data_IF_709186396654
#
_entry.id   IF_709186396654
#
_cell.length_a   1.000
_cell.length_b   1.000
_cell.length_c   1.000
_cell.angle_alpha   90.00
_cell.angle_beta   90.00
_cell.angle_gamma   90.00
#
_symmetry.space_group_name_H-M   'P 1'
#
loop_
_entity.id
_entity.type
_entity.pdbx_description
1 polymer ?
#
# COMPACT_ATOMS: atom_id res chain seq x y z
N UNK A 1 -16.15 4.79 12.50
CA UNK A 1 -16.62 3.54 13.08
C UNK A 1 -17.46 2.40 12.53
N UNK A 2 -17.26 1.43 12.38
CA UNK A 2 -18.25 0.20 11.64
C UNK A 2 -18.71 -0.34 12.96
N UNK A 3 -19.67 -0.48 13.24
CA UNK A 3 -20.37 -1.45 14.85
C UNK A 3 -20.53 -2.81 13.84
N UNK A 4 -20.26 -4.06 13.65
CA UNK A 4 -21.02 -5.17 13.11
C UNK A 4 -21.55 -5.90 14.27
N UNK A 5 -22.87 -6.23 14.74
CA UNK A 5 -23.29 -7.08 15.52
C UNK A 5 -23.58 -8.25 15.07
N UNK A 6 -23.37 -9.14 15.65
CA UNK A 6 -23.68 -10.65 15.31
C UNK A 6 -24.70 -11.36 16.46
N UNK A 7 -26.05 -11.54 16.15
CA UNK A 7 -26.98 -12.17 16.91
C UNK A 7 -27.06 -13.63 16.75
N UNK A 8 -26.35 -14.68 17.49
CA UNK A 8 -26.83 -15.89 17.65
C UNK A 8 -27.42 -16.87 18.22
N UNK A 9 -28.91 -17.21 17.77
CA UNK A 9 -29.68 -17.87 18.30
C UNK A 9 -29.84 -19.35 17.75
N UNK A 10 -29.90 -20.14 18.73
CA UNK A 10 -29.67 -21.65 18.77
C UNK A 10 -30.79 -22.36 19.54
N UNK A 11 -31.50 -23.20 19.31
CA UNK A 11 -33.11 -23.69 19.55
C UNK A 11 -32.31 -24.49 21.03
N UNK A 12 -31.38 -24.66 21.33
CA UNK A 12 -30.90 -25.27 22.55
C UNK A 12 -30.47 -24.25 23.92
N UNK A 13 -30.53 -22.70 23.21
CA UNK A 13 -30.27 -21.82 24.26
C UNK A 13 -31.83 -21.30 24.66
N UNK A 14 -31.87 -21.28 26.17
CA UNK A 14 -33.52 -20.41 26.83
C UNK A 14 -33.23 -19.34 26.69
N UNK A 15 -32.18 -18.50 26.47
CA UNK A 15 -31.67 -16.51 26.06
C UNK A 15 -30.89 -16.64 25.13
N UNK A 16 -30.84 -16.00 24.08
CA UNK A 16 -30.22 -15.88 22.77
C UNK A 16 -29.00 -14.81 23.80
N UNK A 17 -28.14 -15.16 22.72
CA UNK A 17 -26.77 -15.39 23.06
C UNK A 17 -26.14 -13.96 22.20
N UNK A 18 -26.30 -12.90 23.03
CA UNK A 18 -25.39 -11.35 22.14
C UNK A 18 -24.12 -11.20 22.28
N UNK A 19 -23.51 -11.25 21.10
CA UNK A 19 -21.82 -11.04 21.07
C UNK A 19 -21.73 -9.62 20.25
N UNK A 20 -21.00 -8.68 21.04
CA UNK A 20 -21.12 -7.45 20.31
C UNK A 20 -19.58 -7.40 19.90
N UNK A 21 -19.06 -7.43 18.72
CA UNK A 21 -17.78 -7.36 18.15
C UNK A 21 -17.71 -5.92 16.99
N UNK A 22 -16.63 -5.10 18.11
CA UNK A 22 -16.54 -3.70 17.60
C UNK A 22 -15.20 -3.75 16.39
N UNK A 23 -15.68 -3.79 15.18
CA UNK A 23 -14.81 -3.26 14.12
C UNK A 23 -13.89 -2.27 14.27
N UNK A 24 -13.00 -1.69 14.44
CA UNK A 24 -12.16 -0.84 14.22
C UNK A 24 -11.02 -0.60 13.01
N UNK A 25 -12.22 -0.13 12.35
CA UNK A 25 -11.00 -0.09 10.58
C UNK A 25 -10.12 0.86 11.06
N UNK A 26 -8.80 0.06 10.51
CA UNK A 26 -7.62 0.57 10.26
C UNK A 26 -7.38 1.51 9.70
N UNK A 27 -6.39 2.21 10.25
CA UNK A 27 -5.99 3.60 9.23
C UNK A 27 -5.07 2.96 7.99
N UNK A 28 -5.77 3.73 7.18
CA UNK A 28 -4.67 3.07 5.63
C UNK A 28 -3.24 3.69 5.65
N UNK A 29 -2.55 2.53 5.63
CA UNK A 29 -1.06 2.36 5.37
C UNK A 29 -0.68 1.90 3.81
N UNK A 30 0.77 2.20 3.63
CA UNK A 30 1.40 1.95 2.49
C UNK A 30 2.79 0.95 3.34
N UNK A 31 2.63 0.03 2.36
CA UNK A 31 3.86 -1.01 2.81
C UNK A 31 4.79 -0.83 1.18
N UNK A 32 5.80 -0.78 0.95
CA UNK A 32 6.90 -0.50 0.27
C UNK A 32 7.58 -2.48 -0.22
N UNK A 33 7.88 -2.42 -1.32
CA UNK A 33 8.47 -4.04 -1.60
C UNK A 33 8.73 -4.05 -2.96
N UNK A 34 9.90 -4.82 -3.02
CA UNK A 34 10.79 -4.99 -3.94
C UNK A 34 10.13 -5.96 -5.27
N UNK A 35 10.27 -5.56 -6.08
CA UNK A 35 9.53 -6.95 -7.42
C UNK A 35 11.07 -7.25 -7.99
N UNK A 36 10.66 -8.49 -7.80
CA UNK A 36 11.91 -9.60 -8.49
C UNK A 36 11.88 -10.09 -9.93
N UNK A 37 12.42 -10.09 -11.14
CA UNK A 37 11.77 -10.29 -12.49
C UNK A 37 11.47 -11.73 -12.41
N UNK A 38 11.77 -12.67 -11.38
CA UNK A 38 11.55 -14.36 -11.39
C UNK A 38 10.28 -14.55 -10.50
N UNK A 39 10.51 -13.87 -9.57
CA UNK A 39 9.74 -14.01 -8.23
C UNK A 39 8.56 -13.18 -8.07
N UNK A 40 8.03 -12.64 -8.59
CA UNK A 40 7.30 -11.13 -8.34
C UNK A 40 7.74 -10.40 -7.07
N UNK A 41 6.71 -9.63 -6.82
CA UNK A 41 7.02 -8.93 -5.70
C UNK A 41 7.19 -9.85 -4.16
N UNK A 42 8.43 -9.26 -3.73
CA UNK A 42 8.53 -9.73 -2.61
C UNK A 42 8.17 -9.69 -1.40
N UNK A 43 6.77 -10.20 -1.29
CA UNK A 43 6.06 -9.52 0.41
C UNK A 43 6.31 -10.46 1.40
N UNK A 44 7.23 -10.97 1.89
CA UNK A 44 8.20 -11.22 2.69
C UNK A 44 9.03 -10.70 3.04
N UNK A 45 8.96 -9.48 2.66
CA UNK A 45 10.24 -8.50 2.91
C UNK A 45 9.56 -7.07 3.03
N UNK A 46 9.39 -6.23 3.81
CA UNK A 46 8.81 -5.26 3.53
C UNK A 46 10.22 -4.04 3.37
N UNK A 47 10.73 -3.23 2.28
CA UNK A 47 11.48 -2.21 2.72
C UNK A 47 11.09 -0.80 3.57
N UNK A 48 12.24 -1.23 4.49
CA UNK A 48 11.98 -0.14 5.58
C UNK A 48 12.31 1.44 4.87
N UNK A 49 12.56 2.43 5.57
CA UNK A 49 12.59 3.67 5.15
C UNK A 49 13.85 4.27 4.38
N UNK A 50 14.52 3.06 4.48
CA UNK A 50 16.15 3.41 3.12
C UNK A 50 16.59 2.09 2.50
N UNK A 51 16.09 1.98 1.40
CA UNK A 51 16.84 1.18 0.18
C UNK A 51 18.05 1.06 -0.25
N UNK A 52 18.57 0.12 -0.08
CA UNK A 52 19.80 -0.09 -0.82
C UNK A 52 19.97 -0.69 -2.15
N UNK A 53 20.01 -0.11 -3.37
CA UNK A 53 19.96 -0.83 -4.42
C UNK A 53 20.87 -2.32 -4.73
N UNK A 54 20.99 -3.43 -4.95
CA UNK A 54 22.30 -4.27 -5.22
C UNK A 54 22.17 -4.39 -6.62
N UNK A 55 21.32 -3.54 -8.15
CA UNK A 55 21.21 -4.04 -9.31
C UNK A 55 20.92 -3.08 -9.68
N UNK A 56 21.38 -2.21 -10.98
CA UNK A 56 21.57 -1.45 -11.80
C UNK A 56 19.93 -1.01 -12.00
N UNK A 57 19.16 -1.70 -11.87
CA UNK A 57 17.22 -1.37 -11.93
C UNK A 57 16.69 -2.53 -11.25
N UNK A 58 15.70 -1.78 -10.34
CA UNK A 58 14.81 -2.17 -9.38
C UNK A 58 13.61 -1.88 -9.41
N UNK A 59 12.37 -2.72 -9.54
CA UNK A 59 10.88 -1.96 -9.44
C UNK A 59 10.64 -2.23 -7.83
N UNK A 60 10.20 -1.04 -7.33
CA UNK A 60 9.58 -0.79 -6.37
C UNK A 60 7.58 -0.92 -6.58
N UNK A 61 7.36 -1.69 -5.74
CA UNK A 61 5.65 -1.84 -5.42
C UNK A 61 5.34 -0.76 -4.13
N UNK A 62 4.40 -0.36 -4.37
CA UNK A 62 3.57 0.11 -2.91
C UNK A 62 2.32 -0.79 -3.12
N UNK A 63 1.95 -1.05 -1.85
CA UNK A 63 1.00 -2.06 -1.40
C UNK A 63 -0.10 -1.20 -0.77
N UNK A 64 -0.67 -1.17 -0.69
CA UNK A 64 -1.85 -0.33 -0.17
C UNK A 64 -2.76 -1.10 1.17
N UNK A 65 -2.74 -0.96 2.64
CA UNK A 65 -3.65 -1.87 2.92
C UNK A 65 -4.32 -0.76 3.90
N UNK A 66 -5.62 -1.11 4.10
CA UNK A 66 -6.60 -0.67 4.67
C UNK A 66 -7.73 0.00 3.77
N UNK A 67 -7.39 0.05 2.76
CA UNK A 67 -8.06 1.29 1.55
C UNK A 67 -9.33 0.29 1.31
N UNK A 68 -11.01 0.61 0.99
CA UNK A 68 -11.56 0.16 0.17
C UNK A 68 -11.49 1.06 -1.35
N UNK A 69 -11.49 0.19 -2.46
CA UNK A 69 -11.99 -0.99 -2.45
C UNK A 69 -10.80 -2.19 -2.61
N UNK A 70 -11.47 -3.72 -2.59
CA UNK A 70 -11.00 -4.65 -2.18
C UNK A 70 -9.53 -4.71 -3.46
N UNK A 71 -9.99 -4.02 -4.70
CA UNK A 71 -8.90 -4.27 -5.59
C UNK A 71 -8.42 -2.56 -5.53
N UNK A 72 -6.91 -2.22 -5.37
CA UNK A 72 -6.81 -1.56 -5.38
C UNK A 72 -5.63 -0.70 -6.59
N UNK A 73 -5.98 -1.78 -7.86
CA UNK A 73 -5.48 -1.45 -8.73
C UNK A 73 -6.92 -0.64 -9.99
N UNK A 74 -8.01 -0.91 -9.36
CA UNK A 74 -9.10 -0.34 -9.71
C UNK A 74 -9.19 1.62 -10.16
N UNK A 75 -10.04 1.57 -10.87
CA UNK A 75 -10.05 3.66 -11.22
C UNK A 75 -10.41 4.14 -10.21
N UNK A 76 -10.93 3.50 -8.85
CA UNK A 76 -11.13 4.05 -7.53
C UNK A 76 -10.07 4.85 -6.61
N UNK A 77 -8.87 4.12 -7.14
CA UNK A 77 -7.66 4.72 -6.11
C UNK A 77 -6.93 5.39 -7.14
N UNK A 78 -6.38 6.37 -6.66
CA UNK A 78 -5.36 7.29 -7.26
C UNK A 78 -3.82 7.21 -6.77
N UNK A 79 -2.81 6.80 -7.75
CA UNK A 79 -1.64 6.67 -7.25
C UNK A 79 -1.08 7.50 -7.45
N UNK A 80 -0.06 7.98 -6.92
CA UNK A 80 0.82 9.86 -7.20
C UNK A 80 2.05 9.49 -6.40
N UNK A 81 2.95 9.42 -7.20
CA UNK A 81 4.43 9.12 -7.67
C UNK A 81 5.22 10.55 -7.56
N UNK A 82 6.16 10.57 -6.71
CA UNK A 82 6.64 11.72 -7.03
C UNK A 82 8.74 11.38 -6.57
N UNK A 83 9.33 11.73 -7.61
CA UNK A 83 11.10 11.59 -7.50
C UNK A 83 11.37 13.03 -6.90
N UNK A 84 12.04 12.50 -5.96
CA UNK A 84 12.88 14.05 -5.58
C UNK A 84 12.09 15.38 -5.88
N UNK A 85 10.75 15.39 -5.52
CA UNK A 85 10.02 16.54 -5.25
C UNK A 85 9.01 16.72 -7.12
N UNK A 86 9.91 15.82 -8.42
CA UNK A 86 9.16 15.98 -9.45
C UNK A 86 8.13 14.63 -9.03
N UNK A 87 6.99 14.97 -9.71
CA UNK A 87 5.93 13.82 -10.32
C UNK A 87 6.12 13.29 -11.51
N UNK A 88 5.57 11.92 -10.98
CA UNK A 88 6.10 11.16 -12.19
C UNK A 88 4.65 10.33 -12.92
N UNK A 89 4.78 10.23 -13.60
CA UNK A 89 3.28 10.68 -15.03
C UNK A 89 3.27 8.87 -15.01
N UNK A 90 1.97 8.46 -15.40
CA UNK A 90 1.71 7.65 -16.50
C UNK A 90 2.10 6.11 -15.97
N UNK A 91 2.31 5.59 -15.10
CA UNK A 91 3.11 4.49 -14.29
C UNK A 91 2.02 3.05 -15.01
N UNK A 92 2.83 2.12 -15.08
CA UNK A 92 1.88 0.56 -15.76
C UNK A 92 2.68 -0.54 -14.99
N UNK A 93 2.24 -1.08 -14.03
CA UNK A 93 1.51 -0.90 -13.29
C UNK A 93 0.92 0.17 -12.34
N UNK A 94 -0.35 1.18 -11.82
CA UNK A 94 -0.26 2.10 -10.84
C UNK A 94 0.72 2.11 -9.81
N UNK A 95 0.73 0.86 -9.24
CA UNK A 95 1.08 1.05 -7.58
C UNK A 95 2.90 0.46 -7.97
N UNK A 96 3.42 0.52 -9.03
CA UNK A 96 4.86 -0.14 -9.27
C UNK A 96 5.53 1.11 -9.90
N UNK A 97 7.30 1.02 -9.68
CA UNK A 97 8.02 2.59 -10.41
C UNK A 97 8.90 2.37 -10.44
N UNK A 98 9.82 2.37 -11.21
CA UNK A 98 10.47 1.25 -12.05
C UNK A 98 11.86 2.64 -11.84
N UNK A 99 13.02 1.99 -11.06
CA UNK A 99 14.08 2.88 -10.37
C UNK A 99 15.34 2.53 -11.08
N UNK A 100 15.95 3.52 -11.54
CA UNK A 100 17.44 2.84 -12.46
C UNK A 100 18.16 3.75 -11.50
N UNK A 101 19.62 3.14 -11.61
CA UNK A 101 21.13 3.43 -10.59
C UNK A 101 21.21 4.96 -12.52
N UNK A 102 20.98 5.81 -12.01
CA UNK A 102 22.19 6.95 -12.53
C UNK A 102 23.72 6.99 -12.58
N UNK A 103 24.72 7.11 -13.29
CA UNK A 103 25.78 7.12 -13.22
C UNK A 103 26.70 7.28 -12.61
N UNK A 104 26.26 8.26 -11.21
CA UNK A 104 27.25 8.59 -10.60
C UNK A 104 26.15 8.79 -8.92
N UNK A 105 26.63 7.09 -8.35
CA UNK A 105 25.81 7.20 -6.79
C UNK A 105 25.38 7.84 -6.45
N UNK A 106 24.29 7.82 -5.75
CA UNK A 106 23.65 9.03 -4.96
C UNK A 106 22.58 8.47 -4.02
N UNK A 107 21.58 9.02 -3.66
CA UNK A 107 20.32 8.88 -2.79
C UNK A 107 18.90 9.58 -3.60
N UNK A 108 18.20 8.72 -3.97
CA UNK A 108 16.78 9.57 -4.36
C UNK A 108 15.73 9.39 -3.51
N UNK A 109 14.97 10.67 -3.33
CA UNK A 109 13.90 10.27 -2.40
C UNK A 109 12.82 9.81 -3.26
N UNK A 110 11.95 9.17 -2.90
CA UNK A 110 10.51 8.54 -3.40
C UNK A 110 9.31 8.59 -2.14
N UNK A 111 8.79 9.39 -3.02
CA UNK A 111 7.19 9.92 -2.09
C UNK A 111 6.32 9.44 -3.02
N UNK A 112 5.13 8.86 -2.79
CA UNK A 112 3.73 7.84 -2.69
C UNK A 112 2.64 8.39 -1.69
N UNK A 113 1.81 8.93 -2.94
CA UNK A 113 0.35 9.65 -2.05
C UNK A 113 -0.84 8.47 -2.63
N UNK A 114 -0.91 7.67 -2.16
CA UNK A 114 -2.57 6.62 -2.26
C UNK A 114 -4.09 7.57 -1.68
N UNK A 115 -4.93 7.71 -2.87
CA UNK A 115 -5.94 8.23 -2.48
C UNK A 115 -6.92 7.47 -3.23
N UNK A 116 -8.41 7.33 -2.41
CA UNK A 116 -9.71 6.77 -2.62
C UNK A 116 -10.15 7.85 -3.24
N UNK A 117 -11.00 7.60 -4.98
CA UNK A 117 -11.63 8.68 -5.11
C UNK A 117 -12.78 8.91 -5.31
N UNK A 118 -13.07 7.37 -4.67
CA UNK A 118 -14.46 7.62 -3.58
C UNK A 118 -14.84 7.51 -2.26
N UNK A 119 -14.04 7.95 -1.67
CA UNK A 119 -14.01 7.77 -0.05
C UNK A 119 -13.42 8.90 0.20
N UNK A 120 -14.24 9.95 0.95
CA UNK A 120 -13.30 10.53 1.66
C UNK A 120 -12.53 10.38 2.56
N UNK A 121 -11.71 10.77 3.14
CA UNK A 121 -10.22 10.08 4.14
C UNK A 121 -9.99 9.31 3.92
N UNK A 122 -10.00 8.63 2.95
CA UNK A 122 -9.29 7.15 2.70
C UNK A 122 -7.36 7.60 2.13
N UNK A 123 -6.87 8.05 2.09
CA UNK A 123 -5.59 9.05 1.91
C UNK A 123 -4.30 7.82 2.50
N UNK A 124 -3.46 7.70 1.71
CA UNK A 124 -1.78 7.98 2.78
C UNK A 124 -0.64 7.72 2.13
N UNK A 125 0.14 8.75 2.85
CA UNK A 125 1.38 9.06 1.88
C UNK A 125 2.84 8.12 2.35
N UNK A 126 3.57 7.64 2.11
CA UNK A 126 4.87 7.35 2.60
C UNK A 126 5.87 7.54 1.55
N UNK A 127 6.73 7.89 2.20
CA UNK A 127 8.51 8.04 1.57
C UNK A 127 9.44 6.97 1.88
N UNK A 128 10.23 6.59 0.91
CA UNK A 128 11.38 6.12 0.79
C UNK A 128 12.69 6.61 0.10
N UNK A 129 13.43 6.68 0.62
CA UNK A 129 14.98 6.83 0.33
C UNK A 129 15.76 5.61 0.07
N UNK A 130 16.27 5.71 -1.98
CA UNK A 130 16.73 4.59 -2.27
C UNK A 130 18.20 5.00 -2.51
N UNK A 131 19.32 4.60 -1.96
CA UNK A 131 20.71 4.51 -2.20
C UNK A 131 21.00 3.99 -3.58
N UNK A 132 21.82 4.51 -4.54
CA UNK A 132 21.51 4.02 -5.85
C UNK A 132 23.07 3.70 -6.05
#
# INVERSE_FOLDING_TARGET
DETVSLVVSGISLPTGADAQLTLVPGNPKILFYEQNPLYGTLYQKELGQVFSMNTDETAIVAEPYFFSPKNVLYSDVAFKWNINGASVANQSPKNALLVRKGGTGGSTKINITIESVTKLFQSATKTLFVNL
#
